data_IF_605017639771
#
_entry.id   IF_605017639771
#
_cell.length_a   1.000
_cell.length_b   1.000
_cell.length_c   1.000
_cell.angle_alpha   90.00
_cell.angle_beta   90.00
_cell.angle_gamma   90.00
#
_symmetry.space_group_name_H-M   'P 1'
#
loop_
_entity.id
_entity.type
_entity.pdbx_description
1 polymer ?
#
# COMPACT_ATOMS: atom_id res chain seq x y z
N UNK A 1 13.43 -25.57 -16.57
CA UNK A 1 13.78 -24.67 -16.27
C UNK A 1 13.66 -23.45 -16.17
N UNK A 2 12.14 -23.04 -16.50
CA UNK A 2 11.38 -21.88 -16.21
C UNK A 2 11.09 -21.13 -14.59
N UNK A 3 10.78 -22.44 -13.89
CA UNK A 3 10.71 -22.42 -12.44
C UNK A 3 11.91 -21.98 -11.56
N UNK A 4 12.81 -22.92 -11.73
CA UNK A 4 13.79 -22.44 -11.26
C UNK A 4 14.52 -20.98 -11.57
N UNK A 5 14.53 -20.61 -12.74
CA UNK A 5 14.87 -18.95 -13.13
C UNK A 5 14.06 -18.03 -12.58
N UNK A 6 12.49 -18.16 -12.43
CA UNK A 6 11.74 -17.17 -11.03
C UNK A 6 12.02 -17.31 -9.62
N UNK A 7 12.46 -18.67 -9.42
CA UNK A 7 12.49 -18.18 -7.92
C UNK A 7 13.72 -17.61 -7.73
N UNK A 8 15.41 -17.69 -8.48
CA UNK A 8 16.66 -17.30 -8.03
C UNK A 8 16.23 -15.87 -8.45
N UNK A 9 15.04 -15.28 -9.27
CA UNK A 9 14.88 -13.50 -9.32
C UNK A 9 14.24 -13.15 -8.34
N UNK A 10 13.20 -13.78 -7.99
CA UNK A 10 12.26 -13.56 -6.43
C UNK A 10 13.49 -13.02 -5.35
N UNK A 11 14.31 -14.06 -5.42
CA UNK A 11 15.08 -14.06 -4.23
C UNK A 11 16.03 -12.91 -4.27
N UNK A 12 16.90 -12.50 -5.23
CA UNK A 12 17.25 -10.92 -5.49
C UNK A 12 16.60 -10.19 -5.16
N UNK A 13 15.35 -10.35 -6.01
CA UNK A 13 14.64 -9.10 -5.58
C UNK A 13 14.72 -8.61 -4.12
N UNK A 14 14.10 -10.11 -2.62
CA UNK A 14 13.60 -9.62 -1.57
C UNK A 14 15.07 -9.61 -1.07
N UNK A 15 16.29 -10.11 -1.38
CA UNK A 15 17.76 -9.63 -0.81
C UNK A 15 18.00 -8.12 -1.33
N UNK A 16 17.54 -7.56 -2.44
CA UNK A 16 17.65 -5.83 -2.37
C UNK A 16 16.29 -5.38 -1.72
N UNK A 17 15.43 -5.37 -1.73
CA UNK A 17 14.39 -5.12 -0.71
C UNK A 17 15.25 -5.19 0.91
N UNK A 18 15.44 -5.99 0.94
CA UNK A 18 16.21 -6.08 2.90
C UNK A 18 17.33 -5.00 2.82
N UNK A 19 18.16 -5.00 1.83
CA UNK A 19 19.47 -4.24 2.01
C UNK A 19 18.96 -2.73 1.57
N UNK A 20 17.90 -2.01 1.09
CA UNK A 20 17.20 -0.95 1.06
C UNK A 20 16.68 -0.60 2.39
N UNK A 21 15.66 -1.64 2.75
CA UNK A 21 15.02 -1.34 3.96
C UNK A 21 16.41 -1.17 5.40
N UNK A 22 17.31 -1.43 5.07
CA UNK A 22 18.90 -1.52 5.44
C UNK A 22 19.21 -0.36 6.00
N UNK A 23 19.23 0.44 4.39
CA UNK A 23 19.47 1.67 4.11
C UNK A 23 18.80 2.57 4.70
N UNK A 24 17.53 3.12 4.81
CA UNK A 24 16.60 3.85 4.83
C UNK A 24 16.89 4.46 6.32
N UNK A 25 17.25 3.06 7.49
CA UNK A 25 17.28 3.36 8.51
C UNK A 25 18.22 4.39 9.02
N UNK A 26 19.61 4.40 8.27
CA UNK A 26 20.47 5.33 8.56
C UNK A 26 20.36 6.28 7.58
N UNK A 27 19.57 6.67 7.13
CA UNK A 27 18.70 8.30 6.83
C UNK A 27 18.58 9.24 8.20
N UNK A 28 18.62 10.58 7.97
CA UNK A 28 18.31 11.39 9.07
C UNK A 28 16.74 11.69 8.58
N UNK A 29 16.06 11.19 7.47
CA UNK A 29 14.68 11.79 7.64
C UNK A 29 14.45 10.36 8.82
N UNK A 30 14.26 9.22 8.58
CA UNK A 30 14.22 8.23 9.12
C UNK A 30 14.49 8.49 10.93
N UNK A 31 15.44 9.17 11.27
CA UNK A 31 15.88 9.31 12.63
C UNK A 31 14.75 10.48 13.16
N UNK A 32 14.56 11.51 12.17
CA UNK A 32 13.35 12.48 12.98
C UNK A 32 12.39 11.69 12.57
N UNK A 33 11.77 11.01 11.58
CA UNK A 33 9.94 10.78 11.47
C UNK A 33 10.20 9.56 13.10
N UNK A 34 11.35 9.08 13.69
CA UNK A 34 11.26 8.28 14.34
C UNK A 34 10.73 9.16 15.93
N UNK A 35 11.73 10.06 15.78
CA UNK A 35 11.66 10.80 17.18
C UNK A 35 9.75 12.13 17.41
N UNK A 36 9.59 11.74 16.08
CA UNK A 36 8.27 12.13 15.91
C UNK A 36 7.38 11.39 16.48
N UNK A 37 7.11 9.79 16.01
CA UNK A 37 6.71 9.12 16.34
C UNK A 37 6.78 8.64 18.07
N UNK A 38 8.03 8.51 18.44
CA UNK A 38 8.10 8.73 19.91
C UNK A 38 7.39 9.77 20.39
N UNK A 39 7.54 10.77 19.90
CA UNK A 39 7.07 11.82 21.09
C UNK A 39 5.73 11.56 20.93
N UNK A 40 4.89 11.71 20.06
CA UNK A 40 3.42 11.36 19.66
C UNK A 40 2.37 10.13 20.17
N UNK A 41 3.39 8.74 19.91
CA UNK A 41 2.88 7.72 21.02
C UNK A 41 1.61 6.93 19.99
N UNK A 42 1.50 6.83 18.46
CA UNK A 42 0.52 6.96 17.73
C UNK A 42 0.14 5.24 18.08
N UNK A 43 -1.11 4.74 18.17
CA UNK A 43 -1.44 3.80 18.35
C UNK A 43 -1.06 2.79 16.27
N UNK A 44 -1.22 3.95 16.09
CA UNK A 44 -1.38 3.15 14.50
C UNK A 44 -0.89 4.30 13.31
N UNK A 45 -0.26 3.74 12.33
CA UNK A 45 0.50 4.47 11.06
C UNK A 45 -0.43 4.17 9.77
N UNK A 46 -1.30 4.82 9.39
CA UNK A 46 -2.21 4.88 8.12
C UNK A 46 -1.40 5.90 6.98
N UNK A 47 -1.55 5.28 5.89
CA UNK A 47 -0.97 5.40 4.84
C UNK A 47 -1.39 4.86 3.58
N UNK A 48 -2.15 6.11 3.07
CA UNK A 48 -3.16 5.88 1.31
C UNK A 48 -2.20 6.60 0.38
N UNK A 49 -1.11 6.37 0.57
CA UNK A 49 -0.26 6.73 -0.49
C UNK A 49 1.35 5.73 -0.22
N UNK A 50 1.76 4.05 -0.10
CA UNK A 50 2.46 3.98 0.48
C UNK A 50 3.62 3.83 -0.32
N UNK A 51 3.64 4.28 -2.02
CA UNK A 51 4.52 4.34 -2.76
C UNK A 51 5.48 5.48 -2.96
N UNK A 52 4.82 6.63 -2.07
CA UNK A 52 5.53 7.54 -2.01
C UNK A 52 6.79 6.98 -1.60
N UNK A 53 8.55 7.70 -2.23
CA UNK A 53 9.63 7.68 -1.48
C UNK A 53 9.75 7.92 -0.37
N UNK A 54 9.47 8.93 0.63
CA UNK A 54 9.00 9.25 2.04
C UNK A 54 8.79 7.89 2.84
N UNK A 55 7.31 7.55 1.95
CA UNK A 55 6.59 6.67 2.94
C UNK A 55 7.55 5.42 3.92
N UNK A 56 8.47 5.20 2.51
CA UNK A 56 9.49 4.36 3.38
C UNK A 56 10.14 4.31 4.90
N UNK A 57 11.03 5.22 4.57
CA UNK A 57 11.54 5.48 5.96
C UNK A 57 10.49 5.49 7.30
N UNK A 58 8.98 6.35 7.30
CA UNK A 58 7.95 6.17 7.81
C UNK A 58 7.54 4.70 8.45
N UNK A 59 7.20 3.88 7.14
CA UNK A 59 7.12 2.81 7.81
C UNK A 59 8.10 2.05 8.45
N UNK A 60 9.71 2.18 8.10
CA UNK A 60 10.38 1.43 8.95
C UNK A 60 10.23 2.12 10.31
N UNK A 61 9.96 3.81 10.64
CA UNK A 61 10.16 4.09 12.00
C UNK A 61 9.06 2.98 12.69
N UNK A 62 7.73 3.43 11.92
CA UNK A 62 6.46 2.68 12.48
C UNK A 62 6.86 1.36 13.30
N UNK A 63 7.38 0.34 11.97
CA UNK A 63 7.30 -1.07 12.48
C UNK A 63 8.49 -0.88 13.82
N UNK A 64 9.64 -0.63 13.35
CA UNK A 64 10.61 -0.62 14.56
C UNK A 64 10.35 0.05 15.99
N UNK A 65 9.58 0.60 16.08
CA UNK A 65 8.53 1.02 17.43
C UNK A 65 7.50 0.08 17.70
N UNK A 66 7.15 -0.80 16.62
CA UNK A 66 6.52 -1.84 17.30
C UNK A 66 4.73 -1.23 16.61
N UNK A 67 4.44 -0.36 15.93
CA UNK A 67 3.39 0.61 15.69
C UNK A 67 2.74 -0.13 14.40
N UNK A 68 1.28 -0.87 14.47
CA UNK A 68 0.23 -1.35 14.01
C UNK A 68 0.47 0.03 12.57
N UNK A 69 0.69 -0.42 11.01
CA UNK A 69 1.12 -0.19 10.03
C UNK A 69 -0.41 -0.73 9.04
N UNK A 70 -0.96 0.35 8.24
CA UNK A 70 -2.09 -0.01 7.87
C UNK A 70 -2.19 1.04 6.20
N UNK A 71 -1.99 0.39 5.20
CA UNK A 71 -2.40 0.72 3.79
C UNK A 71 -3.35 1.05 3.23
N UNK A 72 -3.70 1.36 2.61
CA UNK A 72 -4.89 1.19 1.22
C UNK A 72 -4.11 1.32 -0.03
N UNK A 73 -4.53 0.48 -0.86
CA UNK A 73 -3.44 0.27 -2.30
C UNK A 73 -4.54 1.49 -3.21
N UNK A 74 -3.99 2.83 -3.30
CA UNK A 74 -5.07 3.74 -3.77
C UNK A 74 -5.34 3.32 -5.14
N UNK A 75 -4.50 2.82 -6.36
CA UNK A 75 -4.91 3.01 -7.73
C UNK A 75 -4.83 1.02 -8.08
N UNK A 76 -5.71 0.87 -8.73
CA UNK A 76 -5.75 -0.05 -9.25
C UNK A 76 -4.53 -0.65 -10.12
N UNK A 77 -3.44 0.06 -10.69
CA UNK A 77 -2.56 -0.06 -11.54
C UNK A 77 -1.09 0.31 -10.87
N UNK A 78 -1.19 -0.06 -9.19
CA UNK A 78 -0.26 0.00 -8.17
C UNK A 78 0.60 -1.19 -8.26
N UNK A 79 -0.47 -2.43 -7.65
CA UNK A 79 0.13 -3.59 -7.83
C UNK A 79 1.42 -4.20 -8.94
N UNK A 80 0.54 -3.90 -10.02
CA UNK A 80 1.68 -4.35 -10.86
C UNK A 80 2.57 -3.58 -11.48
N UNK A 81 2.75 -2.17 -11.15
CA UNK A 81 3.56 -1.04 -11.47
C UNK A 81 5.00 -1.49 -10.63
N UNK A 82 5.00 -1.69 -9.89
CA UNK A 82 6.74 -2.34 -8.47
C UNK A 82 5.49 -2.33 -7.41
N UNK A 83 6.71 -3.01 -6.94
CA UNK A 83 6.69 -3.56 -5.66
C UNK A 83 6.90 -2.17 -4.69
N UNK A 84 5.89 -2.68 -3.43
CA UNK A 84 6.58 -2.17 -2.15
C UNK A 84 7.70 -2.36 -1.68
N UNK A 85 8.48 -1.30 -1.07
CA UNK A 85 9.74 -1.57 -0.45
C UNK A 85 9.75 -1.90 1.00
N UNK A 86 8.32 -1.84 1.47
CA UNK A 86 7.86 -1.76 2.76
C UNK A 86 6.66 -2.84 2.74
N UNK A 87 6.55 -3.50 3.42
CA UNK A 87 5.22 -4.16 3.97
C UNK A 87 4.28 -3.65 5.02
N UNK A 88 3.32 -3.48 4.87
CA UNK A 88 2.41 -2.80 6.00
C UNK A 88 2.14 -4.49 7.03
N UNK A 89 0.97 -4.49 8.34
CA UNK A 89 0.70 -5.11 8.62
C UNK A 89 -0.67 -5.69 8.17
N UNK A 90 -1.32 -4.30 7.96
CA UNK A 90 -2.56 -4.31 7.45
C UNK A 90 -3.09 -3.73 5.62
N UNK A 91 -3.83 -4.32 4.55
CA UNK A 91 -3.68 -4.23 3.31
C UNK A 91 -5.51 -3.47 3.04
N UNK A 92 -5.77 -2.37 2.90
CA UNK A 92 -7.27 -2.09 1.83
C UNK A 92 -7.05 -1.79 0.36
N UNK A 93 -7.60 -2.71 0.00
CA UNK A 93 -8.09 -3.13 -1.44
C UNK A 93 -9.36 -2.72 -1.91
N UNK A 94 -9.31 -2.64 -2.89
CA UNK A 94 -11.04 -2.03 -3.76
C UNK A 94 -11.99 -3.07 -3.75
N UNK A 95 -11.00 -4.18 -4.33
CA UNK A 95 -11.93 -5.55 -4.87
C UNK A 95 -11.22 -6.86 -4.43
N UNK A 96 -11.85 -7.78 -4.36
CA UNK A 96 -11.47 -9.27 -4.83
C UNK A 96 -10.31 -9.33 -5.95
N UNK A 97 -10.08 -8.67 -7.08
CA UNK A 97 -9.09 -8.41 -8.07
C UNK A 97 -7.72 -8.12 -7.49
N UNK A 98 -7.76 -7.26 -6.80
CA UNK A 98 -6.88 -6.47 -6.51
C UNK A 98 -6.12 -7.58 -5.00
N UNK A 99 -7.29 -7.95 -4.38
CA UNK A 99 -6.78 -8.86 -3.52
C UNK A 99 -5.99 -10.55 -3.83
N UNK A 100 -6.35 -10.89 -5.32
CA UNK A 100 -5.62 -11.79 -5.87
C UNK A 100 -4.65 -11.23 -6.45
N UNK A 101 -4.39 -10.29 -7.26
CA UNK A 101 -3.40 -9.13 -7.31
C UNK A 101 -1.84 -9.42 -6.52
N UNK A 102 -2.77 -8.54 -5.26
CA UNK A 102 -2.16 -8.66 -4.26
C UNK A 102 -1.02 -10.01 -3.83
N UNK A 103 -1.63 -11.06 -3.59
CA UNK A 103 -1.55 -12.30 -3.24
C UNK A 103 -0.13 -12.92 -4.16
N UNK A 104 -0.41 -12.11 -5.74
CA UNK A 104 0.12 -12.99 -6.47
C UNK A 104 1.50 -12.30 -6.88
N UNK A 105 1.11 -10.78 -6.52
CA UNK A 105 2.64 -10.15 -6.79
C UNK A 105 3.78 -10.12 -5.04
N UNK A 106 2.97 -10.46 -3.97
CA UNK A 106 3.59 -10.59 -2.90
C UNK A 106 3.02 -11.55 -2.18
N UNK A 107 3.35 -12.93 -2.60
CA UNK A 107 3.07 -14.01 -2.19
C UNK A 107 3.24 -14.41 -0.53
N UNK A 108 4.75 -13.66 0.29
CA UNK A 108 4.72 -13.47 1.54
C UNK A 108 3.76 -12.84 2.56
N UNK A 109 2.90 -11.90 1.62
CA UNK A 109 1.67 -11.22 2.62
C UNK A 109 0.29 -12.30 2.68
N UNK A 110 0.11 -12.15 3.90
CA UNK A 110 -1.01 -13.47 4.67
C UNK A 110 -1.96 -12.78 4.01
N UNK A 111 -3.16 -13.78 4.33
CA UNK A 111 -4.46 -13.36 3.38
C UNK A 111 -5.57 -12.49 4.43
N UNK A 112 -5.34 -13.08 6.03
CA UNK A 112 -5.70 -12.22 7.09
C UNK A 112 -5.33 -10.92 7.35
N UNK A 113 -3.77 -10.25 6.43
CA UNK A 113 -3.98 -9.08 6.39
C UNK A 113 -4.47 -8.23 5.04
N UNK A 114 -5.16 -9.01 4.13
CA UNK A 114 -5.97 -8.25 3.53
C UNK A 114 -7.33 -8.11 3.60
N UNK A 115 -7.94 -6.84 3.27
CA UNK A 115 -9.40 -6.33 3.24
C UNK A 115 -10.05 -5.60 2.32
N UNK A 116 -10.62 -6.25 1.79
CA UNK A 116 -11.86 -5.80 0.49
C UNK A 116 -12.48 -4.24 1.67
N UNK A 117 -11.95 -3.44 0.94
CA UNK A 117 -12.89 -2.64 1.56
C UNK A 117 -13.53 -1.48 0.92
N UNK A 118 -13.55 -1.52 -0.37
CA UNK A 118 -14.14 -1.01 -1.61
C UNK A 118 -12.83 0.62 -1.81
N UNK A 119 -13.54 1.67 -2.88
CA UNK A 119 -12.59 3.01 -2.76
C UNK A 119 -13.54 3.61 -2.53
N UNK A 120 -13.31 4.81 -1.49
CA UNK A 120 -14.43 5.53 -1.08
C UNK A 120 -14.53 7.20 -2.28
N UNK A 121 -13.56 7.20 -3.33
CA UNK A 121 -13.14 8.05 -4.44
C UNK A 121 -14.79 7.67 -5.25
N UNK A 122 -15.21 6.62 -5.39
CA UNK A 122 -16.35 6.12 -6.43
C UNK A 122 -17.43 6.69 -5.43
N UNK A 123 -17.48 6.87 -4.10
CA UNK A 123 -19.23 7.14 -3.33
C UNK A 123 -19.63 8.00 -3.98
N UNK A 124 -19.22 8.98 -4.62
CA UNK A 124 -20.16 10.46 -5.38
C UNK A 124 -20.54 9.72 -6.19
N UNK A 125 -21.19 8.27 -6.95
CA UNK A 125 -21.76 7.86 -7.57
C UNK A 125 -22.80 7.54 -7.26
N UNK A 126 -23.07 7.03 -5.80
CA UNK A 126 -23.82 6.52 -5.43
C UNK A 126 -25.07 7.62 -4.71
N UNK A 127 -24.79 9.17 -4.96
CA UNK A 127 -25.49 9.80 -4.39
C UNK A 127 -26.10 10.29 -5.48
N UNK A 128 -27.28 10.31 -5.36
CA UNK A 128 -28.62 10.92 -6.36
C UNK A 128 -28.28 12.22 -7.07
N UNK A 129 -28.12 13.14 -6.24
CA UNK A 129 -27.64 14.36 -6.42
C UNK A 129 -26.41 14.56 -7.14
N UNK A 130 -25.48 13.58 -7.41
CA UNK A 130 -24.35 13.69 -7.94
C UNK A 130 -24.52 13.12 -10.00
N UNK A 131 -25.65 12.59 -10.24
CA UNK A 131 -26.07 11.72 -10.96
C UNK A 131 -27.07 12.42 -12.03
N UNK A 132 -26.45 12.85 -13.09
CA UNK A 132 -27.55 13.92 -13.71
C UNK A 132 -28.95 12.60 -14.48
N UNK A 133 -30.12 12.41 -14.28
CA UNK A 133 -31.02 11.83 -15.17
C UNK A 133 -30.44 11.69 -16.58
N UNK A 134 -31.09 10.68 -17.35
CA UNK A 134 -30.73 9.95 -18.53
C UNK A 134 -31.84 11.03 -19.32
N UNK A 135 -32.69 11.51 -19.02
CA UNK A 135 -33.69 12.73 -19.77
C UNK A 135 -33.36 13.38 -19.93
N UNK A 136 -32.37 14.84 -19.09
CA UNK A 136 -32.28 16.01 -18.41
C UNK A 136 -30.56 16.37 -19.15
N UNK A 137 -29.88 14.87 -19.04
CA UNK A 137 -28.51 14.96 -20.19
C UNK A 137 -29.07 15.19 -21.59
N UNK A 138 -30.28 13.90 -22.25
CA UNK A 138 -30.04 14.36 -23.33
C UNK A 138 -30.99 15.72 -24.11
N UNK A 139 -31.80 16.35 -23.02
CA UNK A 139 -31.74 18.03 -23.24
C UNK A 139 -31.29 18.52 -23.25
N UNK A 140 -30.02 18.64 -22.29
CA UNK A 140 -28.55 19.55 -22.46
C UNK A 140 -27.83 19.59 -23.34
N UNK A 141 -27.56 18.15 -24.32
CA UNK A 141 -26.11 17.93 -24.72
C UNK A 141 -26.87 16.76 -25.98
#
# INVERSE_FOLDING_TARGET
>A
MEIQSQGNFQNSILKLEKWYQKAIRDTNFYKEVREILVANTPEKLFCSHQRGVQCAPIFAAAQDLGIETITVIYSWDNLPKARMALQADKYLVWSDYMQQELKLYYPEIKEQQIFVTGTPQFECYHQPENVIPKEVFYERY
#
